data_IF_855116658766
#
_entry.id   IF_855116658766
#
_cell.length_a   1.000
_cell.length_b   1.000
_cell.length_c   1.000
_cell.angle_alpha   90.00
_cell.angle_beta   90.00
_cell.angle_gamma   90.00
#
_symmetry.space_group_name_H-M   'P 1'
#
loop_
_entity.id
_entity.type
_entity.pdbx_description
1 polymer ?
#
# COMPACT_ATOMS: atom_id res chain seq x y z
N UNK A 1 10.20 -81.17 60.86
CA UNK A 1 10.58 -81.23 59.39
C UNK A 1 9.69 -80.06 58.79
N UNK A 2 10.20 -78.89 58.27
CA UNK A 2 11.47 -78.63 57.90
C UNK A 2 10.83 -76.62 57.42
N UNK A 3 11.73 -76.32 58.04
CA UNK A 3 12.44 -74.83 57.47
C UNK A 3 10.97 -74.13 56.02
N UNK A 4 11.21 -72.68 56.27
CA UNK A 4 11.70 -71.87 56.33
C UNK A 4 11.05 -70.63 56.81
N UNK A 5 11.60 -69.27 57.26
CA UNK A 5 11.92 -68.15 57.67
C UNK A 5 11.68 -67.07 56.39
N UNK A 6 11.06 -65.95 56.05
CA UNK A 6 11.32 -65.03 55.77
C UNK A 6 10.59 -64.31 54.28
N UNK A 7 9.93 -63.42 54.83
CA UNK A 7 9.41 -62.19 53.99
C UNK A 7 10.28 -61.02 54.55
N UNK A 8 9.67 -59.73 53.90
CA UNK A 8 9.29 -59.33 52.78
C UNK A 8 10.46 -58.73 51.97
N UNK A 9 10.19 -58.56 50.16
CA UNK A 9 11.27 -57.20 49.46
C UNK A 9 10.23 -56.69 48.40
N UNK A 10 9.59 -56.00 48.75
CA UNK A 10 9.10 -55.25 47.74
C UNK A 10 10.18 -54.03 47.24
N UNK A 11 10.34 -54.97 46.06
CA UNK A 11 11.73 -54.48 45.02
C UNK A 11 11.19 -52.91 44.29
N UNK A 12 10.60 -51.94 44.77
CA UNK A 12 9.90 -50.81 44.29
C UNK A 12 10.93 -50.40 42.96
N UNK A 13 11.05 -51.39 41.81
CA UNK A 13 11.74 -50.93 40.42
C UNK A 13 11.97 -49.73 39.56
N UNK A 14 12.07 -48.57 40.17
CA UNK A 14 12.62 -47.60 39.09
C UNK A 14 11.42 -47.18 38.36
N UNK A 15 11.19 -45.67 38.89
CA UNK A 15 10.08 -44.74 38.00
C UNK A 15 11.58 -44.22 36.56
N UNK A 16 11.10 -45.45 35.88
CA UNK A 16 11.76 -45.30 34.43
C UNK A 16 12.02 -44.02 34.01
N UNK A 17 13.31 -43.65 33.59
CA UNK A 17 14.03 -42.06 33.70
C UNK A 17 13.12 -41.59 32.23
N UNK A 18 12.89 -40.27 32.93
CA UNK A 18 12.22 -39.16 32.33
C UNK A 18 13.84 -38.63 30.90
N UNK A 19 13.28 -39.50 29.91
CA UNK A 19 14.22 -39.21 29.07
C UNK A 19 14.75 -37.77 28.66
N UNK A 20 15.06 -36.99 28.81
CA UNK A 20 15.49 -35.54 28.90
C UNK A 20 15.94 -34.74 27.67
N UNK A 21 16.53 -35.78 26.68
CA UNK A 21 17.20 -35.30 25.32
C UNK A 21 16.09 -35.77 24.54
N UNK A 22 14.61 -36.21 24.43
CA UNK A 22 13.52 -36.50 23.70
C UNK A 22 12.61 -35.62 23.55
N UNK A 23 12.45 -34.81 24.44
CA UNK A 23 11.86 -33.60 25.22
C UNK A 23 12.25 -32.80 24.89
N UNK A 24 13.62 -32.29 25.51
CA UNK A 24 14.58 -31.37 24.76
C UNK A 24 14.59 -31.03 22.98
N UNK A 25 14.77 -31.92 22.37
CA UNK A 25 14.37 -32.31 20.79
C UNK A 25 12.95 -31.78 19.97
N UNK A 26 11.83 -32.17 21.04
CA UNK A 26 10.76 -32.08 20.72
C UNK A 26 10.45 -30.33 20.83
N UNK A 27 10.85 -29.80 21.68
CA UNK A 27 10.97 -28.46 22.36
C UNK A 27 11.49 -27.84 20.95
N UNK A 28 12.41 -27.95 20.88
CA UNK A 28 13.29 -27.60 19.96
C UNK A 28 12.89 -27.41 18.48
N UNK A 29 12.58 -28.41 17.95
CA UNK A 29 11.58 -28.73 16.75
C UNK A 29 10.42 -27.75 16.86
N UNK A 30 9.28 -27.89 18.08
CA UNK A 30 8.38 -26.72 17.94
C UNK A 30 8.48 -25.21 17.72
N UNK A 31 9.74 -25.29 18.54
CA UNK A 31 10.31 -23.45 18.47
C UNK A 31 10.65 -23.44 17.44
N UNK A 32 11.65 -24.11 16.51
CA UNK A 32 11.61 -23.89 14.88
C UNK A 32 10.78 -23.90 14.11
N UNK A 33 10.27 -25.06 14.49
CA UNK A 33 8.46 -24.67 13.73
C UNK A 33 7.84 -22.96 14.05
N UNK A 34 7.62 -22.77 15.35
CA UNK A 34 7.12 -21.16 15.62
C UNK A 34 8.08 -20.35 14.71
N UNK A 35 9.41 -20.35 14.73
CA UNK A 35 10.35 -19.32 14.37
C UNK A 35 9.87 -19.52 12.78
N UNK A 36 9.97 -20.17 12.06
CA UNK A 36 9.24 -20.75 10.53
C UNK A 36 8.14 -19.61 10.33
N UNK A 37 6.73 -20.21 11.39
CA UNK A 37 6.08 -19.64 11.10
C UNK A 37 5.65 -18.05 10.59
N UNK A 38 6.43 -17.80 11.95
CA UNK A 38 6.37 -16.46 11.98
C UNK A 38 7.09 -15.88 11.04
N UNK A 39 8.16 -16.20 10.63
CA UNK A 39 8.82 -15.12 9.40
C UNK A 39 7.85 -15.19 8.30
N UNK A 40 7.33 -16.55 7.75
CA UNK A 40 5.99 -16.69 6.96
C UNK A 40 5.42 -15.36 6.77
N UNK A 41 4.53 -15.48 8.42
CA UNK A 41 3.64 -14.60 8.41
C UNK A 41 4.10 -13.27 7.94
N UNK A 42 5.57 -12.69 8.63
CA UNK A 42 6.31 -11.04 8.32
C UNK A 42 6.45 -11.24 7.06
N UNK A 43 7.01 -12.01 6.39
CA UNK A 43 7.53 -12.01 4.86
C UNK A 43 5.82 -11.50 4.14
N UNK A 44 4.79 -12.31 4.66
CA UNK A 44 3.23 -12.51 3.82
C UNK A 44 3.13 -11.11 3.90
N UNK A 45 3.04 -10.44 5.27
CA UNK A 45 2.70 -9.40 5.74
C UNK A 45 3.14 -7.95 5.25
N UNK A 46 4.16 -7.79 4.70
CA UNK A 46 5.45 -7.03 4.26
C UNK A 46 5.27 -7.27 2.58
N UNK A 47 4.81 -8.68 2.18
CA UNK A 47 4.50 -8.28 0.33
C UNK A 47 3.01 -7.70 0.41
N UNK A 48 1.94 -7.69 0.72
CA UNK A 48 0.78 -7.19 0.72
C UNK A 48 0.83 -6.31 1.08
N UNK A 49 1.74 -5.11 2.31
CA UNK A 49 1.73 -4.28 2.14
C UNK A 49 2.67 -3.22 1.03
N UNK A 50 3.66 -3.80 0.66
CA UNK A 50 4.17 -3.44 -0.86
C UNK A 50 3.47 -3.55 -1.89
N UNK A 51 2.92 -4.35 -2.35
CA UNK A 51 2.01 -4.43 -3.49
C UNK A 51 0.48 -3.30 -3.11
N UNK A 52 -0.16 -3.19 -1.76
CA UNK A 52 -0.58 -2.15 -1.70
C UNK A 52 -0.11 -0.39 -1.74
N UNK A 53 1.54 -0.56 -1.68
CA UNK A 53 1.86 1.03 -1.07
C UNK A 53 2.53 0.89 -2.36
N UNK A 54 2.67 0.63 -3.72
CA UNK A 54 3.19 0.64 -4.87
C UNK A 54 2.73 2.00 -5.26
N UNK A 55 3.65 3.25 -5.94
CA UNK A 55 2.94 4.15 -6.29
C UNK A 55 2.88 3.75 -8.12
N UNK A 56 1.30 4.57 -8.26
CA UNK A 56 1.23 4.03 -9.96
C UNK A 56 1.41 5.67 -10.26
N UNK A 57 2.53 5.42 -11.44
CA UNK A 57 3.17 6.48 -12.25
C UNK A 57 2.12 6.69 -13.63
N UNK A 58 1.67 7.85 -13.50
CA UNK A 58 0.42 7.95 -14.75
C UNK A 58 1.32 9.51 -15.06
N UNK A 59 0.41 9.45 -16.69
CA UNK A 59 0.76 10.97 -17.25
C UNK A 59 -0.09 11.81 -17.18
N UNK A 60 0.10 13.26 -17.19
CA UNK A 60 -1.04 13.98 -17.60
C UNK A 60 -0.34 15.51 -18.53
N UNK A 61 -1.15 15.63 -19.61
CA UNK A 61 -1.04 16.77 -20.50
C UNK A 61 -1.44 17.87 -20.05
N UNK A 62 -0.20 18.38 -19.10
CA UNK A 62 -1.02 19.99 -18.63
C UNK A 62 -0.80 20.99 -19.74
N UNK A 63 0.54 21.31 -20.88
CA UNK A 63 0.04 21.60 -21.61
C UNK A 63 -1.05 22.03 -22.76
N UNK A 64 -1.83 20.85 -23.13
CA UNK A 64 -3.06 20.26 -23.99
C UNK A 64 -4.06 21.31 -22.82
N UNK A 65 -3.83 20.96 -21.95
CA UNK A 65 -5.09 21.39 -20.97
C UNK A 65 -4.98 23.05 -20.68
N UNK A 66 -3.75 23.23 -20.79
CA UNK A 66 -4.36 24.81 -20.65
C UNK A 66 -4.33 25.78 -21.77
N UNK A 67 -3.75 24.72 -22.99
CA UNK A 67 -4.18 25.33 -24.24
C UNK A 67 -5.15 25.44 -24.98
N UNK A 68 -6.00 24.55 -24.12
CA UNK A 68 -7.43 24.73 -24.04
C UNK A 68 -8.78 25.18 -23.34
N UNK A 69 -8.13 25.58 -22.28
CA UNK A 69 -8.56 26.61 -21.63
C UNK A 69 -7.94 28.09 -22.02
N UNK A 70 -7.01 28.40 -22.55
CA UNK A 70 -6.52 29.43 -23.30
C UNK A 70 -7.95 29.90 -24.72
N UNK A 71 -7.91 28.67 -25.10
CA UNK A 71 -8.66 28.37 -26.60
C UNK A 71 -10.31 28.97 -26.31
N UNK A 72 -10.73 28.03 -24.92
CA UNK A 72 -12.31 28.74 -24.46
C UNK A 72 -12.45 29.78 -23.80
N UNK A 73 -11.70 30.51 -23.08
CA UNK A 73 -11.25 31.37 -22.44
C UNK A 73 -11.40 32.97 -23.47
N UNK A 74 -10.34 33.01 -24.53
CA UNK A 74 -10.74 33.79 -25.33
C UNK A 74 -11.96 33.84 -26.28
N UNK A 75 -13.13 33.20 -26.41
CA UNK A 75 -14.08 33.36 -26.84
C UNK A 75 -14.90 33.92 -26.01
N UNK A 76 -14.89 34.09 -24.24
CA UNK A 76 -15.65 35.09 -23.68
C UNK A 76 -15.59 36.13 -23.17
N UNK A 77 -14.83 36.90 -24.25
CA UNK A 77 -14.66 38.51 -24.74
C UNK A 77 -14.57 39.05 -23.12
N UNK A 78 -13.73 38.57 -21.71
CA UNK A 78 -13.18 38.74 -20.44
C UNK A 78 -12.54 40.03 -21.00
N UNK A 79 -12.72 41.11 -19.58
CA UNK A 79 -11.88 42.36 -18.80
C UNK A 79 -10.52 41.96 -18.63
N UNK A 80 -10.20 42.84 -19.06
CA UNK A 80 -8.96 42.04 -17.68
C UNK A 80 -8.57 41.59 -16.56
N UNK A 81 -9.56 42.00 -16.25
CA UNK A 81 -9.94 41.92 -14.03
C UNK A 81 -10.65 40.26 -14.27
N UNK A 82 -11.68 40.21 -15.22
CA UNK A 82 -12.35 38.98 -15.23
C UNK A 82 -11.78 37.73 -15.77
N UNK A 83 -10.62 38.37 -16.62
CA UNK A 83 -9.39 36.97 -17.04
C UNK A 83 -8.80 36.33 -16.23
N UNK A 84 -7.71 37.17 -15.66
CA UNK A 84 -7.32 37.05 -14.09
C UNK A 84 -8.25 35.87 -13.14
N UNK A 85 -9.18 36.33 -12.78
CA UNK A 85 -10.12 35.57 -11.75
C UNK A 85 -10.26 34.12 -12.08
N UNK A 86 -10.76 34.18 -13.84
CA UNK A 86 -10.72 33.44 -14.26
C UNK A 86 -9.71 32.06 -14.44
N UNK A 87 -8.58 32.78 -14.93
CA UNK A 87 -7.19 31.95 -15.00
C UNK A 87 -6.77 31.41 -13.56
N UNK A 88 -7.16 32.55 -12.56
CA UNK A 88 -6.50 32.30 -11.31
C UNK A 88 -7.94 31.05 -11.00
N UNK A 89 -8.88 30.92 -10.84
CA UNK A 89 -9.50 29.43 -10.65
C UNK A 89 -9.22 28.02 -11.49
N UNK A 90 -9.28 28.62 -12.86
CA UNK A 90 -8.39 27.55 -13.72
C UNK A 90 -7.49 26.99 -12.39
N UNK A 91 -6.31 27.42 -12.51
CA UNK A 91 -4.96 26.73 -11.73
C UNK A 91 -5.25 25.99 -10.46
N UNK A 92 -6.35 26.80 -9.39
CA UNK A 92 -6.27 26.39 -8.42
C UNK A 92 -7.07 25.21 -8.21
N UNK A 93 -8.34 24.96 -9.40
CA UNK A 93 -8.95 23.60 -9.95
C UNK A 93 -7.86 22.70 -10.46
N UNK A 94 -7.07 22.91 -11.10
CA UNK A 94 -6.13 21.73 -11.80
C UNK A 94 -4.92 21.46 -10.41
N UNK A 95 -4.90 22.26 -9.55
CA UNK A 95 -4.09 22.17 -8.70
C UNK A 95 -4.54 21.07 -7.97
N UNK A 96 -6.02 21.68 -7.65
CA UNK A 96 -6.46 20.79 -6.55
C UNK A 96 -7.09 19.36 -7.28
N UNK A 97 -7.56 19.29 -8.33
CA UNK A 97 -7.80 18.08 -9.20
C UNK A 97 -6.69 16.96 -8.70
N UNK A 98 -5.42 17.39 -9.41
CA UNK A 98 -4.28 16.94 -9.34
C UNK A 98 -3.89 16.37 -7.95
N UNK A 99 -3.69 17.14 -7.17
CA UNK A 99 -3.73 16.68 -5.43
C UNK A 99 -4.71 15.76 -5.05
N UNK A 100 -6.09 15.75 -5.53
CA UNK A 100 -6.87 14.79 -4.86
C UNK A 100 -6.04 13.35 -5.92
N UNK A 101 -6.43 13.28 -6.88
CA UNK A 101 -5.66 12.13 -8.03
C UNK A 101 -4.80 11.95 -7.19
N UNK A 102 -3.53 12.44 -7.05
CA UNK A 102 -2.09 11.74 -6.45
C UNK A 102 -2.69 11.07 -4.56
N UNK A 103 -3.30 11.69 -3.59
CA UNK A 103 -3.96 10.58 -2.88
C UNK A 103 -4.63 9.99 -2.74
N UNK A 104 -5.73 9.79 -3.78
CA UNK A 104 -6.86 8.93 -3.47
C UNK A 104 -5.95 7.59 -4.39
N UNK A 105 -5.42 8.02 -5.38
CA UNK A 105 -4.63 6.98 -6.05
C UNK A 105 -2.88 6.20 -5.86
N UNK A 106 -2.74 7.18 -4.81
CA UNK A 106 -1.14 6.94 -4.06
C UNK A 106 -0.34 7.06 -5.64
N UNK A 107 -1.24 8.37 -6.01
CA UNK A 107 -0.24 8.29 -7.61
C UNK A 107 1.06 9.29 -7.81
N UNK A 108 1.84 8.87 -8.58
CA UNK A 108 2.99 9.91 -9.03
C UNK A 108 2.99 10.68 -10.49
N UNK A 109 2.38 11.83 -10.78
CA UNK A 109 1.62 12.30 -11.67
C UNK A 109 3.06 13.08 -12.75
N UNK A 110 3.38 12.75 -13.66
CA UNK A 110 4.69 13.00 -14.65
C UNK A 110 3.62 14.00 -15.69
N UNK A 111 4.51 15.34 -16.42
CA UNK A 111 3.84 16.04 -17.01
C UNK A 111 4.43 14.94 -18.83
N UNK A 112 3.27 14.65 -19.52
CA UNK A 112 3.55 14.34 -20.63
C UNK A 112 4.62 14.29 -21.75
N UNK A 113 5.34 15.96 -21.77
CA UNK A 113 6.23 16.06 -22.77
C UNK A 113 7.75 15.81 -21.54
N UNK A 114 7.66 15.22 -20.37
CA UNK A 114 9.06 15.28 -19.78
C UNK A 114 9.07 13.35 -20.29
N UNK A 115 8.11 12.82 -20.27
CA UNK A 115 8.41 10.97 -20.64
C UNK A 115 8.67 10.62 -22.03
N UNK A 116 9.65 9.86 -21.83
CA UNK A 116 9.94 9.04 -23.18
C UNK A 116 8.82 7.65 -23.45
N UNK A 117 8.41 6.80 -22.22
CA UNK A 117 8.22 5.64 -21.95
C UNK A 117 6.57 5.94 -21.94
N UNK A 118 5.88 5.02 -22.65
CA UNK A 118 4.44 5.10 -22.51
C UNK A 118 3.85 4.71 -21.21
N UNK A 119 3.11 5.72 -20.88
CA UNK A 119 2.33 5.50 -19.20
C UNK A 119 1.34 5.87 -19.21
N UNK A 120 -0.17 5.28 -18.40
CA UNK A 120 -1.57 5.76 -18.32
C UNK A 120 -1.96 6.87 -18.56
N UNK A 121 -2.48 7.54 -19.36
CA UNK A 121 -2.79 8.87 -19.58
C UNK A 121 -4.29 9.12 -18.53
N UNK A 122 -4.19 10.08 -17.45
CA UNK A 122 -5.48 10.52 -16.73
C UNK A 122 -5.66 12.01 -17.49
N UNK A 123 -4.86 12.73 -17.92
CA UNK A 123 -5.74 13.72 -18.84
C UNK A 123 -7.04 14.11 -19.07
N UNK A 124 -7.89 12.89 -19.58
CA UNK A 124 -9.38 12.76 -19.52
C UNK A 124 -10.00 12.87 -18.12
N UNK A 125 -9.88 12.42 -17.11
CA UNK A 125 -10.03 12.55 -15.50
C UNK A 125 -9.71 14.08 -15.09
N UNK A 126 -8.54 14.27 -15.12
CA UNK A 126 -8.38 15.55 -14.70
C UNK A 126 -9.08 16.52 -15.58
N UNK A 127 -9.52 16.76 -16.45
CA UNK A 127 -9.91 18.27 -16.80
C UNK A 127 -11.39 17.65 -16.88
N UNK A 128 -12.11 16.46 -16.55
CA UNK A 128 -13.39 16.76 -16.23
C UNK A 128 -13.30 16.92 -14.68
N UNK A 129 -12.30 16.95 -13.72
CA UNK A 129 -12.75 17.08 -12.55
C UNK A 129 -12.71 18.22 -12.47
N UNK A 130 -11.32 19.01 -13.32
CA UNK A 130 -11.08 20.55 -13.00
C UNK A 130 -12.73 21.52 -13.98
N UNK A 131 -13.43 20.58 -15.01
CA UNK A 131 -14.75 21.38 -15.44
C UNK A 131 -15.62 21.71 -13.95
N UNK A 132 -15.63 20.27 -13.31
CA UNK A 132 -16.60 20.14 -12.34
C UNK A 132 -16.36 21.27 -11.42
N UNK A 133 -15.09 21.17 -10.43
CA UNK A 133 -14.86 22.12 -10.03
C UNK A 133 -14.57 23.72 -10.32
N UNK A 134 -14.43 24.11 -11.88
CA UNK A 134 -14.86 25.54 -12.11
C UNK A 134 -16.51 26.20 -12.12
N UNK A 135 -16.83 24.87 -12.17
CA UNK A 135 -18.43 25.16 -12.26
C UNK A 135 -19.19 25.36 -11.02
N UNK A 136 -18.76 24.57 -10.29
CA UNK A 136 -18.99 24.37 -8.81
C UNK A 136 -18.33 25.80 -7.75
N UNK A 137 -17.21 26.75 -8.30
CA UNK A 137 -16.55 27.48 -7.60
C UNK A 137 -17.69 29.30 -7.89
N UNK A 138 -18.67 29.28 -9.10
CA UNK A 138 -19.51 30.15 -9.22
C UNK A 138 -20.56 30.25 -8.12
#
# INVERSE_FOLDING_TARGET
>A
MSEQNEQPYEAATVRAGIKPRDWLKARSVKIAACVLISQLVMTGITWVYMKSTSPDVVVFDMKGTIDLFMQQSAQLQLDEGKAKVLTARFNTAMSDSLAAWQTSHNAIILVKPAVVSPLPDITPDIRRDIARRTQEGQ
#
